data_IF_966111631149
#
_entry.id   IF_966111631149
#
_cell.length_a   1.000
_cell.length_b   1.000
_cell.length_c   1.000
_cell.angle_alpha   90.00
_cell.angle_beta   90.00
_cell.angle_gamma   90.00
#
_symmetry.space_group_name_H-M   'P 1'
#
loop_
_entity.id
_entity.type
_entity.pdbx_description
1 polymer ?
#
# COMPACT_ATOMS: atom_id res chain seq x y z
N UNK A 1 13.73 -6.34 -5.51
CA UNK A 1 11.90 -6.44 -5.09
C UNK A 1 12.00 -6.32 -3.74
N UNK A 2 10.75 -5.68 -3.40
CA UNK A 2 10.41 -5.25 -1.98
C UNK A 2 10.03 -6.04 -1.06
N UNK A 3 10.72 -6.72 -0.14
CA UNK A 3 10.12 -8.04 0.76
C UNK A 3 9.07 -6.94 2.19
N UNK A 4 7.79 -8.31 1.94
CA UNK A 4 6.65 -7.51 2.42
C UNK A 4 6.50 -8.20 3.29
N UNK A 5 6.64 -7.63 4.77
CA UNK A 5 6.27 -8.48 5.73
C UNK A 5 4.46 -8.56 6.00
N UNK A 6 4.64 -10.38 6.81
CA UNK A 6 3.42 -10.95 6.61
C UNK A 6 2.81 -11.04 8.10
N UNK A 7 1.79 -10.68 8.35
CA UNK A 7 1.31 -10.77 9.78
C UNK A 7 1.18 -12.29 10.55
N UNK A 8 0.83 -12.39 11.61
CA UNK A 8 0.08 -13.26 12.26
C UNK A 8 -1.12 -13.40 11.96
N UNK A 9 -2.10 -15.29 11.73
CA UNK A 9 -2.93 -15.56 11.68
C UNK A 9 -3.56 -14.62 12.26
N UNK A 10 -3.45 -14.56 13.72
CA UNK A 10 -3.75 -14.03 14.61
C UNK A 10 -4.15 -12.38 14.23
N UNK A 11 -3.15 -11.56 13.69
CA UNK A 11 -2.71 -9.89 13.54
C UNK A 11 -3.93 -9.68 12.78
N UNK A 12 -4.12 -10.42 11.44
CA UNK A 12 -4.86 -9.93 9.94
C UNK A 12 -6.19 -9.45 10.46
N UNK A 13 -6.42 -8.84 9.87
CA UNK A 13 -7.83 -8.29 10.14
C UNK A 13 -8.98 -9.52 9.86
N UNK A 14 -9.96 -9.49 10.91
CA UNK A 14 -10.50 -10.26 11.51
C UNK A 14 -11.95 -10.30 10.59
N UNK A 15 -12.88 -11.11 10.14
CA UNK A 15 -13.88 -10.38 9.33
C UNK A 15 -15.29 -9.95 10.27
N UNK A 16 -15.10 -9.57 11.56
CA UNK A 16 -15.74 -8.30 12.35
C UNK A 16 -15.19 -7.75 12.77
N UNK A 17 -14.08 -7.48 12.10
CA UNK A 17 -13.08 -6.35 12.12
C UNK A 17 -12.32 -5.84 13.49
N UNK A 18 -12.77 -6.66 14.74
CA UNK A 18 -12.47 -6.72 16.33
C UNK A 18 -11.41 -6.46 16.56
N UNK A 19 -10.14 -6.67 15.64
CA UNK A 19 -8.77 -6.27 16.13
C UNK A 19 -8.59 -5.04 14.79
N UNK A 20 -9.30 -4.86 14.34
CA UNK A 20 -8.71 -3.18 13.58
C UNK A 20 -7.58 -2.15 14.09
N UNK A 21 -7.56 -1.69 15.77
CA UNK A 21 -6.51 -0.81 15.92
C UNK A 21 -5.52 -1.43 15.74
N UNK A 22 -5.39 -3.09 15.76
CA UNK A 22 -3.66 -3.55 16.23
C UNK A 22 -3.26 -3.42 14.82
N UNK A 23 -4.56 -4.09 13.79
CA UNK A 23 -4.34 -4.22 12.45
C UNK A 23 -3.44 -3.32 11.88
N UNK A 24 -4.20 -1.53 12.37
CA UNK A 24 -4.15 -0.98 11.77
C UNK A 24 -2.63 -0.45 11.78
N UNK A 25 -2.24 -0.72 12.89
CA UNK A 25 -0.95 0.21 14.03
C UNK A 25 0.43 -1.07 12.99
N UNK A 26 -0.19 -2.19 12.77
CA UNK A 26 0.92 -3.20 12.28
C UNK A 26 0.92 -2.82 11.03
N UNK A 27 0.30 -2.80 9.77
CA UNK A 27 -0.19 -2.43 8.61
C UNK A 27 1.13 -0.38 7.96
N UNK A 28 0.49 0.45 9.19
CA UNK A 28 1.40 1.64 9.16
C UNK A 28 2.78 1.55 9.16
N UNK A 29 3.06 0.27 10.64
CA UNK A 29 4.61 0.06 10.69
C UNK A 29 5.03 -0.41 9.75
N UNK A 30 4.38 -1.52 9.38
CA UNK A 30 5.33 -2.35 7.92
C UNK A 30 5.31 -1.25 6.94
N UNK A 31 4.56 -0.74 6.27
CA UNK A 31 4.47 0.17 5.29
C UNK A 31 5.33 1.20 5.59
N UNK A 32 5.65 1.97 6.54
CA UNK A 32 6.79 2.84 7.26
C UNK A 32 7.84 2.22 6.61
N UNK A 33 8.30 0.90 7.30
CA UNK A 33 9.38 0.28 7.37
C UNK A 33 10.68 0.31 6.02
N UNK A 34 9.24 0.07 5.30
CA UNK A 34 9.44 -0.16 3.60
C UNK A 34 9.89 1.41 2.90
N UNK A 35 9.15 2.29 3.40
CA UNK A 35 8.90 3.37 2.55
C UNK A 35 8.19 3.81 1.86
N UNK A 36 6.85 3.02 2.29
CA UNK A 36 5.52 3.07 1.24
C UNK A 36 4.36 3.20 1.87
N UNK A 37 4.67 4.51 3.39
CA UNK A 37 3.46 4.81 3.95
C UNK A 37 2.81 6.11 3.41
N UNK A 38 3.49 7.15 2.62
CA UNK A 38 3.27 7.82 1.66
C UNK A 38 2.24 7.37 0.64
N UNK A 39 2.38 5.98 0.17
CA UNK A 39 1.40 5.42 -0.43
C UNK A 39 -0.46 5.47 -0.26
N UNK A 40 -0.12 4.81 1.40
CA UNK A 40 -1.37 4.66 1.96
C UNK A 40 -2.00 5.82 2.70
N UNK A 41 -1.20 7.38 2.70
CA UNK A 41 -1.87 8.33 2.94
C UNK A 41 -1.93 9.03 2.06
N UNK A 42 -1.73 8.86 0.40
CA UNK A 42 -1.91 9.75 -0.53
C UNK A 42 -0.60 10.58 -0.56
N UNK A 43 0.13 11.01 0.29
CA UNK A 43 1.64 11.91 0.44
C UNK A 43 2.27 11.75 -1.00
N UNK A 44 2.21 10.76 -1.29
CA UNK A 44 2.88 10.43 -3.05
C UNK A 44 2.09 10.55 -4.30
N UNK A 45 2.05 11.55 -5.15
CA UNK A 45 1.16 11.96 -5.93
C UNK A 45 1.51 10.93 -7.00
N UNK A 46 0.80 10.29 -8.02
CA UNK A 46 1.02 9.69 -9.24
C UNK A 46 1.60 10.91 -10.37
N UNK A 47 2.86 10.98 -10.56
CA UNK A 47 3.70 11.44 -11.31
C UNK A 47 2.65 11.72 -12.91
N UNK A 48 2.93 12.31 -13.35
CA UNK A 48 2.10 12.69 -14.59
C UNK A 48 3.34 12.03 -15.89
N UNK A 49 2.19 11.68 -17.18
CA UNK A 49 3.38 10.66 -18.00
C UNK A 49 3.95 11.62 -18.61
N UNK A 50 5.40 11.29 -18.66
CA UNK A 50 6.75 11.73 -19.39
C UNK A 50 6.51 11.18 -20.91
N UNK A 51 6.08 12.27 -22.06
CA UNK A 51 6.36 11.30 -23.13
C UNK A 51 7.55 11.86 -23.83
N UNK A 52 8.71 11.68 -23.20
CA UNK A 52 10.32 12.33 -23.61
C UNK A 52 10.90 10.72 -23.86
N UNK A 53 11.56 10.91 -24.52
CA UNK A 53 12.88 9.67 -24.60
C UNK A 53 13.96 8.69 -23.79
N UNK A 54 13.95 10.04 -23.10
CA UNK A 54 14.88 9.41 -21.70
C UNK A 54 14.49 8.79 -20.75
N UNK A 55 14.43 7.58 -20.45
CA UNK A 55 14.17 7.06 -18.73
C UNK A 55 14.48 8.36 -17.82
N UNK A 56 13.65 8.15 -16.30
CA UNK A 56 14.09 8.91 -15.69
C UNK A 56 14.85 8.05 -14.61
N UNK A 57 16.04 8.30 -14.10
CA UNK A 57 16.66 7.87 -13.26
C UNK A 57 16.19 6.98 -11.74
N UNK A 58 16.51 5.79 -12.07
CA UNK A 58 15.90 5.15 -10.81
C UNK A 58 16.06 6.09 -9.04
N UNK A 59 15.00 5.86 -8.49
CA UNK A 59 14.59 6.63 -7.14
C UNK A 59 15.08 5.26 -5.92
N UNK A 60 15.40 5.68 -5.24
CA UNK A 60 15.10 4.94 -3.96
C UNK A 60 13.98 4.98 -3.63
N UNK A 61 13.16 3.72 -2.80
CA UNK A 61 12.00 3.62 -2.29
C UNK A 61 11.54 4.59 -1.13
N UNK A 62 11.67 4.83 -1.27
CA UNK A 62 11.88 6.45 -0.06
C UNK A 62 11.81 7.27 -0.44
N UNK A 63 11.62 7.33 -1.54
CA UNK A 63 11.56 8.90 -2.25
C UNK A 63 10.28 8.95 -2.69
N UNK A 64 10.29 10.48 -2.21
CA UNK A 64 8.28 10.91 -2.30
C UNK A 64 7.91 11.51 -4.15
N UNK A 65 9.40 11.67 -4.63
CA UNK A 65 8.64 11.57 -5.94
C UNK A 65 9.94 10.60 -6.73
N UNK A 66 9.05 9.22 -7.07
CA UNK A 66 9.38 8.64 -7.90
C UNK A 66 8.88 8.91 -9.55
N UNK A 67 9.67 8.09 -10.47
CA UNK A 67 9.59 8.30 -11.89
C UNK A 67 7.02 7.38 -11.99
N UNK A 68 6.36 7.30 -12.99
CA UNK A 68 5.11 7.02 -13.15
C UNK A 68 5.69 5.31 -12.65
N UNK A 69 6.32 4.82 -13.46
CA UNK A 69 6.24 3.63 -13.80
C UNK A 69 6.93 2.67 -12.04
N UNK A 70 7.75 3.72 -11.40
CA UNK A 70 8.29 3.35 -10.40
C UNK A 70 6.91 3.64 -8.92
N UNK A 71 6.20 4.84 -9.07
CA UNK A 71 4.54 4.83 -8.56
C UNK A 71 3.45 3.97 -9.05
N UNK A 72 3.42 3.20 -9.70
CA UNK A 72 2.52 2.26 -9.93
C UNK A 72 2.84 0.92 -9.47
N UNK A 73 4.10 -0.05 -9.69
CA UNK A 73 5.04 -0.36 -8.85
C UNK A 73 4.62 -0.10 -7.58
N UNK A 74 5.25 0.22 -7.12
CA UNK A 74 5.26 0.70 -5.14
C UNK A 74 3.66 1.33 -5.05
N UNK A 75 2.78 1.56 -5.68
CA UNK A 75 1.73 1.76 -4.90
C UNK A 75 0.75 0.06 -5.03
N UNK A 76 1.04 -0.61 -6.23
CA UNK A 76 0.53 -2.15 -6.81
C UNK A 76 1.39 -2.92 -5.20
N UNK A 77 2.18 -2.36 -4.71
CA UNK A 77 3.14 -3.16 -3.23
C UNK A 77 2.32 -2.62 -2.13
N UNK A 78 2.39 -1.52 -2.27
CA UNK A 78 1.31 -1.00 -0.67
C UNK A 78 -0.22 -1.73 -0.63
N UNK A 79 -0.39 -1.67 -1.87
CA UNK A 79 -2.02 -2.20 -2.36
C UNK A 79 -1.82 -4.03 -1.43
N UNK A 80 -0.75 -4.47 -2.47
CA UNK A 80 -0.69 -5.99 -1.69
C UNK A 80 -0.53 -6.21 -0.29
N UNK A 81 0.50 -4.86 0.47
CA UNK A 81 0.69 -5.37 2.09
C UNK A 81 -1.02 -5.31 2.53
N UNK A 82 -1.96 -4.40 2.02
CA UNK A 82 -3.43 -4.18 2.38
C UNK A 82 -3.75 -5.27 2.67
N UNK A 83 -3.88 -6.03 0.92
CA UNK A 83 -5.03 -7.19 1.18
C UNK A 83 -4.45 -8.47 1.45
N UNK A 84 -2.87 -9.21 1.43
CA UNK A 84 -2.08 -9.83 1.78
C UNK A 84 -2.87 -10.45 3.67
N UNK A 85 -3.11 -8.97 4.20
CA UNK A 85 -3.22 -9.05 5.70
C UNK A 85 -4.68 -9.18 6.27
N UNK A 86 -5.94 -9.26 5.31
CA UNK A 86 -6.78 -9.04 5.51
C UNK A 86 -7.57 -10.95 5.22
N UNK A 87 -8.20 -11.17 6.32
CA UNK A 87 -8.96 -12.63 6.02
C UNK A 87 -9.91 -13.06 4.72
N UNK A 88 -10.69 -12.42 4.74
CA UNK A 88 -11.89 -12.03 3.72
C UNK A 88 -11.42 -10.28 2.66
N UNK A 89 -11.00 -10.48 2.19
CA UNK A 89 -10.71 -9.03 1.75
C UNK A 89 -12.07 -8.77 0.43
N UNK A 90 -12.88 -9.57 0.65
CA UNK A 90 -14.09 -9.71 -0.12
C UNK A 90 -14.97 -9.84 -0.19
N UNK A 91 -15.36 -10.49 1.20
CA UNK A 91 -16.36 -10.48 2.19
C UNK A 91 -16.47 -8.64 2.65
N UNK A 92 -15.39 -8.11 3.15
CA UNK A 92 -15.17 -6.69 4.03
C UNK A 92 -15.44 -5.67 3.17
N UNK A 93 -15.69 -5.91 1.46
CA UNK A 93 -15.92 -4.84 0.90
C UNK A 93 -14.30 -4.26 0.32
N UNK A 94 -13.46 -4.46 0.85
CA UNK A 94 -11.69 -4.05 0.39
C UNK A 94 -11.86 -3.45 -1.16
N UNK A 95 -11.32 -2.25 -1.54
CA UNK A 95 -11.56 -2.00 -2.53
C UNK A 95 -10.19 -2.22 -3.32
N UNK A 96 -9.72 -3.14 -4.32
CA UNK A 96 -8.91 -3.65 -5.03
C UNK A 96 -8.54 -3.46 -6.09
N UNK A 97 -9.29 -2.47 -6.89
CA UNK A 97 -9.03 -1.63 -8.26
C UNK A 97 -8.59 -0.25 -7.80
N UNK A 98 -7.48 0.43 -7.83
CA UNK A 98 -7.42 1.68 -7.93
C UNK A 98 -6.00 1.66 -7.02
N UNK A 99 -5.77 2.99 -5.99
CA UNK A 99 -4.36 2.92 -5.73
C UNK A 99 -4.54 2.25 -3.89
N UNK A 100 -3.45 2.15 -3.76
CA UNK A 100 -3.07 1.99 -2.17
C UNK A 100 -3.99 2.69 -1.05
N UNK A 101 -4.19 4.23 -1.66
CA UNK A 101 -4.96 5.24 -0.43
C UNK A 101 -5.96 4.72 -0.75
N UNK A 102 -7.19 4.58 -1.56
CA UNK A 102 -8.53 3.78 -2.10
C UNK A 102 -8.80 2.38 -1.47
N UNK A 103 -7.43 1.88 -1.29
CA UNK A 103 -7.80 0.57 -0.47
C UNK A 103 -7.74 0.78 0.68
N UNK A 104 -6.96 1.52 1.27
CA UNK A 104 -6.96 1.79 2.74
C UNK A 104 -8.13 2.21 3.30
N UNK A 105 -8.45 3.23 2.74
CA UNK A 105 -9.35 3.94 3.09
C UNK A 105 -10.95 3.19 2.92
N UNK A 106 -10.79 2.16 2.48
CA UNK A 106 -11.96 1.17 2.04
C UNK A 106 -12.05 0.82 3.63
N UNK A 107 -11.00 -0.16 4.08
CA UNK A 107 -10.86 -0.72 5.32
C UNK A 107 -11.20 0.04 6.18
N UNK A 108 -11.08 0.95 6.09
CA UNK A 108 -11.09 2.02 7.50
C UNK A 108 -12.96 2.56 7.74
N UNK A 109 -13.68 1.98 6.40
CA UNK A 109 -15.32 1.94 6.53
C UNK A 109 -16.08 1.26 6.98
#
# INVERSE_FOLDING_TARGET
>A
MINLPALLAAEKLQTNKANYPTFKVLIEEHAASKGLLGYLNGNIAKPALITGTTAPDPTPVFSKNPSRDEYEYRDGVARSLIVSNIADPIGLGVKRDGTAKECWDSVES
#
